data_IF_449044707003
#
_entry.id   IF_449044707003
#
_cell.length_a   1.000
_cell.length_b   1.000
_cell.length_c   1.000
_cell.angle_alpha   90.00
_cell.angle_beta   90.00
_cell.angle_gamma   90.00
#
_symmetry.space_group_name_H-M   'P 1'
#
loop_
_entity.id
_entity.type
_entity.pdbx_description
1 polymer ?
2 non-polymer ?
3 non-polymer ?
4 water ?
#
# COMPACT_ATOMS: atom_id res chain seq x y z
N UNK A 27 -16.54 3.09 -12.80
CA UNK A 27 -15.71 1.85 -12.73
C UNK A 27 -15.02 1.70 -11.36
N UNK A 28 -14.93 0.46 -10.89
CA UNK A 28 -14.32 0.16 -9.61
C UNK A 28 -12.81 0.42 -9.66
N UNK A 29 -12.28 1.07 -8.63
CA UNK A 29 -10.81 1.22 -8.50
C UNK A 29 -10.23 -0.05 -7.86
N UNK A 30 -9.25 -0.65 -8.52
CA UNK A 30 -8.65 -1.91 -8.07
C UNK A 30 -7.28 -1.61 -7.50
N UNK A 31 -7.15 -1.80 -6.19
CA UNK A 31 -5.93 -1.55 -5.45
C UNK A 31 -5.34 -2.85 -4.88
N UNK A 32 -4.02 -2.93 -4.89
CA UNK A 32 -3.30 -4.09 -4.37
C UNK A 32 -2.21 -3.63 -3.43
N UNK A 33 -2.09 -4.33 -2.30
CA UNK A 33 -1.12 -4.00 -1.26
C UNK A 33 -0.03 -5.04 -1.24
N UNK A 34 1.22 -4.57 -1.37
CA UNK A 34 2.39 -5.43 -1.35
C UNK A 34 3.38 -4.97 -0.29
N UNK A 35 4.28 -5.87 0.07
CA UNK A 35 5.25 -5.62 1.12
C UNK A 35 5.61 -6.90 1.80
N UNK A 36 6.77 -6.91 2.44
CA UNK A 36 7.28 -8.09 3.13
C UNK A 36 6.28 -8.51 4.20
N UNK A 37 6.20 -9.81 4.44
CA UNK A 37 5.38 -10.31 5.51
C UNK A 37 5.75 -9.60 6.81
N UNK A 38 4.73 -9.20 7.57
CA UNK A 38 4.92 -8.61 8.88
C UNK A 38 5.00 -7.09 8.92
N UNK A 39 4.91 -6.43 7.77
CA UNK A 39 5.07 -4.98 7.75
C UNK A 39 3.81 -4.25 8.18
N UNK A 40 2.68 -4.95 8.11
CA UNK A 40 1.41 -4.36 8.50
C UNK A 40 0.42 -4.15 7.38
N UNK A 41 0.51 -4.93 6.29
CA UNK A 41 -0.45 -4.80 5.19
C UNK A 41 -1.90 -5.01 5.66
N UNK A 42 -2.12 -6.10 6.38
CA UNK A 42 -3.47 -6.46 6.80
C UNK A 42 -4.00 -5.46 7.81
N UNK A 43 -3.12 -5.01 8.70
CA UNK A 43 -3.46 -3.97 9.68
C UNK A 43 -3.86 -2.66 9.03
N UNK A 44 -3.14 -2.27 7.99
CA UNK A 44 -3.41 -1.03 7.27
C UNK A 44 -4.74 -1.12 6.56
N UNK A 45 -4.96 -2.23 5.87
CA UNK A 45 -6.26 -2.43 5.20
C UNK A 45 -7.42 -2.39 6.15
N UNK A 46 -7.30 -3.09 7.26
CA UNK A 46 -8.40 -3.13 8.24
C UNK A 46 -8.61 -1.78 8.94
N UNK A 47 -7.52 -1.06 9.18
CA UNK A 47 -7.61 0.31 9.69
C UNK A 47 -8.39 1.21 8.72
N UNK A 48 -8.10 1.07 7.43
CA UNK A 48 -8.84 1.81 6.41
C UNK A 48 -10.33 1.45 6.38
N UNK A 49 -10.62 0.15 6.34
CA UNK A 49 -11.98 -0.30 6.21
C UNK A 49 -12.82 -0.08 7.45
N UNK A 50 -12.25 -0.29 8.63
CA UNK A 50 -13.02 -0.33 9.88
C UNK A 50 -12.68 0.81 10.85
N UNK A 51 -11.64 1.57 10.54
CA UNK A 51 -11.23 2.73 11.34
C UNK A 51 -10.77 2.34 12.73
N UNK A 52 -10.24 1.13 12.85
CA UNK A 52 -9.67 0.68 14.10
C UNK A 52 -8.72 -0.50 13.84
N UNK A 53 -7.97 -0.85 14.86
CA UNK A 53 -7.10 -2.01 14.79
C UNK A 53 -7.10 -2.63 16.18
N UNK A 54 -7.88 -3.68 16.30
CA UNK A 54 -8.09 -4.30 17.60
C UNK A 54 -7.91 -5.83 17.57
N UNK A 55 -7.92 -6.45 16.38
CA UNK A 55 -7.70 -7.91 16.23
C UNK A 55 -6.49 -8.23 15.36
N UNK A 56 -5.68 -9.19 15.79
CA UNK A 56 -4.61 -9.66 14.93
C UNK A 56 -5.26 -10.49 13.84
N UNK A 57 -4.53 -10.67 12.74
CA UNK A 57 -5.08 -11.27 11.54
C UNK A 57 -4.07 -12.23 10.96
N UNK A 58 -4.53 -13.45 10.67
CA UNK A 58 -3.69 -14.50 10.12
C UNK A 58 -2.73 -14.01 9.04
N UNK A 59 -1.41 -14.20 9.28
CA UNK A 59 -0.35 -13.78 8.35
C UNK A 59 -0.41 -14.43 6.99
N UNK A 60 -1.08 -15.57 6.88
CA UNK A 60 -1.09 -16.34 5.65
C UNK A 60 -2.31 -16.07 4.77
N UNK A 61 -3.31 -15.34 5.28
CA UNK A 61 -4.58 -15.16 4.57
C UNK A 61 -4.46 -14.03 3.57
N UNK A 62 -4.80 -14.32 2.33
CA UNK A 62 -4.87 -13.33 1.26
C UNK A 62 -6.34 -13.16 0.88
N UNK A 63 -6.82 -11.92 0.79
CA UNK A 63 -8.23 -11.69 0.53
C UNK A 63 -8.48 -10.38 -0.17
N UNK A 64 -9.67 -10.28 -0.77
CA UNK A 64 -10.09 -9.05 -1.43
C UNK A 64 -11.30 -8.43 -0.74
N UNK A 65 -11.22 -7.12 -0.51
CA UNK A 65 -12.29 -6.37 0.15
C UNK A 65 -12.91 -5.37 -0.79
N UNK A 66 -14.23 -5.22 -0.74
CA UNK A 66 -14.89 -4.19 -1.50
C UNK A 66 -15.32 -3.10 -0.53
N UNK A 67 -15.15 -1.85 -0.94
CA UNK A 67 -15.47 -0.71 -0.08
C UNK A 67 -16.02 0.43 -0.94
N UNK A 68 -17.09 1.07 -0.49
CA UNK A 68 -17.57 2.29 -1.13
C UNK A 68 -17.29 3.47 -0.22
N UNK A 69 -16.77 4.55 -0.78
CA UNK A 69 -16.53 5.76 -0.01
C UNK A 69 -16.91 6.95 -0.85
N UNK A 70 -17.40 8.00 -0.20
CA UNK A 70 -17.55 9.28 -0.86
C UNK A 70 -16.19 9.97 -0.86
N UNK A 71 -15.68 10.24 -2.05
CA UNK A 71 -14.41 10.94 -2.21
C UNK A 71 -14.73 12.17 -3.03
N UNK A 72 -14.37 13.33 -2.49
CA UNK A 72 -14.70 14.63 -3.07
C UNK A 72 -16.22 14.72 -3.20
N UNK A 73 -16.74 14.85 -4.42
CA UNK A 73 -18.18 14.87 -4.60
C UNK A 73 -18.79 13.48 -4.44
N UNK A 74 -18.16 12.49 -5.08
CA UNK A 74 -18.84 11.26 -5.48
C UNK A 74 -18.48 9.99 -4.72
N UNK A 75 -19.40 9.04 -4.75
CA UNK A 75 -19.17 7.71 -4.20
C UNK A 75 -18.30 6.92 -5.17
N UNK A 76 -17.26 6.29 -4.63
CA UNK A 76 -16.32 5.50 -5.39
C UNK A 76 -16.29 4.08 -4.83
N UNK A 77 -16.32 3.08 -5.71
CA UNK A 77 -16.26 1.70 -5.30
C UNK A 77 -14.84 1.25 -5.51
N UNK A 78 -14.29 0.58 -4.51
CA UNK A 78 -12.94 0.07 -4.63
C UNK A 78 -12.90 -1.37 -4.21
N UNK A 79 -11.96 -2.10 -4.80
CA UNK A 79 -11.64 -3.46 -4.39
C UNK A 79 -10.19 -3.39 -3.98
N UNK A 80 -9.88 -3.93 -2.81
CA UNK A 80 -8.54 -3.89 -2.26
C UNK A 80 -8.06 -5.31 -2.01
N UNK A 81 -6.96 -5.67 -2.65
CA UNK A 81 -6.37 -6.98 -2.48
C UNK A 81 -5.27 -6.89 -1.44
N UNK A 82 -5.43 -7.64 -0.36
CA UNK A 82 -4.47 -7.68 0.73
C UNK A 82 -3.63 -8.93 0.48
N UNK A 83 -2.39 -8.80 -0.02
CA UNK A 83 -1.62 -10.00 -0.41
C UNK A 83 -0.92 -10.66 0.77
N UNK A 84 -0.60 -11.95 0.69
CA UNK A 84 0.04 -12.61 1.83
C UNK A 84 1.42 -13.14 1.45
N UNK A 85 1.49 -14.27 0.75
CA UNK A 85 2.79 -14.74 0.21
C UNK A 85 3.37 -13.74 -0.79
N UNK A 86 4.64 -13.38 -0.63
CA UNK A 86 5.28 -12.36 -1.49
C UNK A 86 6.21 -12.96 -2.55
N UNK A 87 6.14 -14.28 -2.73
CA UNK A 87 7.05 -14.96 -3.65
C UNK A 87 6.74 -14.57 -5.10
N UNK A 88 7.79 -14.49 -5.92
CA UNK A 88 7.66 -14.13 -7.34
C UNK A 88 7.12 -15.30 -8.16
N UNK A 89 5.81 -15.32 -8.35
CA UNK A 89 5.11 -16.42 -8.99
C UNK A 89 4.20 -15.91 -10.11
N UNK A 90 3.60 -16.84 -10.84
CA UNK A 90 2.61 -16.50 -11.86
C UNK A 90 1.34 -15.94 -11.23
N UNK A 91 1.00 -16.42 -10.04
CA UNK A 91 -0.13 -15.88 -9.29
C UNK A 91 0.09 -14.40 -8.91
N UNK A 92 1.29 -14.09 -8.45
CA UNK A 92 1.63 -12.71 -8.12
C UNK A 92 1.59 -11.80 -9.34
N UNK A 93 2.08 -12.27 -10.48
CA UNK A 93 1.97 -11.50 -11.74
C UNK A 93 0.50 -11.25 -12.10
N UNK A 94 -0.35 -12.25 -11.89
CA UNK A 94 -1.80 -12.07 -12.07
C UNK A 94 -2.40 -10.96 -11.22
N UNK A 95 -2.00 -10.89 -9.95
CA UNK A 95 -2.44 -9.83 -9.03
C UNK A 95 -1.97 -8.46 -9.53
N UNK A 96 -0.76 -8.41 -10.06
CA UNK A 96 -0.20 -7.15 -10.58
C UNK A 96 -0.90 -6.71 -11.85
N UNK A 97 -1.31 -7.66 -12.70
CA UNK A 97 -2.08 -7.33 -13.92
C UNK A 97 -3.49 -6.83 -13.56
N UNK A 98 -4.05 -7.41 -12.51
CA UNK A 98 -5.37 -7.07 -12.03
C UNK A 98 -5.40 -5.66 -11.41
N UNK A 99 -4.39 -5.32 -10.61
CA UNK A 99 -4.38 -4.05 -9.89
C UNK A 99 -4.19 -2.86 -10.81
N UNK A 100 -4.82 -1.74 -10.45
CA UNK A 100 -4.63 -0.46 -11.14
C UNK A 100 -3.81 0.50 -10.32
N UNK A 101 -3.92 0.40 -9.00
CA UNK A 101 -3.11 1.20 -8.07
C UNK A 101 -2.48 0.30 -7.03
N UNK A 102 -1.28 0.66 -6.57
CA UNK A 102 -0.50 -0.21 -5.67
C UNK A 102 0.01 0.53 -4.45
N UNK A 103 -0.12 -0.11 -3.30
CA UNK A 103 0.47 0.42 -2.09
C UNK A 103 1.64 -0.47 -1.76
N UNK A 104 2.83 0.12 -1.74
CA UNK A 104 4.01 -0.61 -1.34
C UNK A 104 4.33 -0.23 0.09
N UNK A 105 4.31 -1.22 0.97
CA UNK A 105 4.46 -1.00 2.40
C UNK A 105 5.78 -1.56 2.90
N UNK A 106 6.47 -0.77 3.70
CA UNK A 106 7.56 -1.30 4.51
C UNK A 106 7.34 -0.91 5.99
N UNK A 107 8.20 -1.45 6.84
CA UNK A 107 8.12 -1.26 8.28
C UNK A 107 9.34 -0.40 8.62
N UNK A 108 9.12 0.75 9.27
CA UNK A 108 10.23 1.68 9.56
C UNK A 108 11.24 1.11 10.55
N UNK A 109 10.88 0.03 11.23
CA UNK A 109 11.78 -0.61 12.19
C UNK A 109 12.53 -1.77 11.52
N UNK A 110 12.28 -1.99 10.23
CA UNK A 110 12.83 -3.16 9.51
C UNK A 110 13.46 -2.79 8.15
N UNK A 111 14.77 -2.68 8.16
CA UNK A 111 15.50 -2.27 6.98
C UNK A 111 15.31 -3.23 5.80
N UNK A 112 15.28 -4.53 6.08
CA UNK A 112 15.11 -5.53 5.03
C UNK A 112 13.81 -5.32 4.25
N UNK A 113 12.73 -4.94 4.94
CA UNK A 113 11.46 -4.68 4.26
C UNK A 113 11.54 -3.44 3.34
N UNK A 114 12.34 -2.46 3.74
CA UNK A 114 12.54 -1.25 2.93
C UNK A 114 13.28 -1.59 1.65
N UNK A 115 14.24 -2.50 1.76
CA UNK A 115 15.04 -2.94 0.62
C UNK A 115 14.26 -3.78 -0.42
N UNK A 116 13.11 -4.31 -0.05
CA UNK A 116 12.30 -5.08 -1.01
C UNK A 116 11.43 -4.22 -1.93
N UNK A 117 11.34 -2.93 -1.63
CA UNK A 117 10.41 -2.06 -2.33
C UNK A 117 10.82 -1.77 -3.77
N UNK A 118 12.07 -1.39 -3.99
CA UNK A 118 12.48 -1.05 -5.36
C UNK A 118 12.39 -2.25 -6.32
N UNK A 119 12.84 -3.45 -5.90
CA UNK A 119 12.64 -4.63 -6.75
C UNK A 119 11.17 -4.93 -7.14
N UNK A 120 10.25 -4.70 -6.21
CA UNK A 120 8.82 -4.80 -6.48
C UNK A 120 8.40 -3.84 -7.58
N UNK A 121 8.82 -2.59 -7.44
CA UNK A 121 8.56 -1.58 -8.47
C UNK A 121 9.05 -2.01 -9.85
N UNK A 122 10.26 -2.55 -9.92
CA UNK A 122 10.83 -2.99 -11.19
C UNK A 122 9.96 -4.06 -11.84
N UNK A 123 9.44 -4.97 -11.02
CA UNK A 123 8.52 -5.99 -11.54
C UNK A 123 7.23 -5.33 -12.04
N UNK A 124 6.67 -4.42 -11.25
CA UNK A 124 5.43 -3.75 -11.65
C UNK A 124 5.59 -2.99 -12.95
N UNK A 125 6.70 -2.27 -13.09
CA UNK A 125 6.99 -1.53 -14.31
C UNK A 125 6.95 -2.41 -15.53
N UNK A 126 7.57 -3.58 -15.42
CA UNK A 126 7.60 -4.55 -16.51
C UNK A 126 6.21 -5.07 -16.87
N UNK A 127 5.38 -5.33 -15.86
CA UNK A 127 4.03 -5.85 -16.05
C UNK A 127 3.09 -4.78 -16.62
N UNK A 128 3.19 -3.54 -16.16
CA UNK A 128 2.30 -2.48 -16.66
C UNK A 128 2.73 -1.80 -17.97
N UNK A 129 3.96 -2.09 -18.41
CA UNK A 129 4.49 -1.56 -19.66
C UNK A 129 3.43 -1.71 -20.76
N UNK A 130 3.22 -0.67 -21.58
CA UNK A 130 3.88 0.62 -21.70
C UNK A 130 3.31 1.73 -20.81
N UNK A 131 2.31 1.42 -20.00
CA UNK A 131 1.73 2.41 -19.09
C UNK A 131 2.58 2.63 -17.85
N UNK A 132 2.43 3.80 -17.24
CA UNK A 132 3.10 4.06 -15.98
C UNK A 132 2.35 3.42 -14.84
N UNK A 133 3.11 2.99 -13.84
CA UNK A 133 2.57 2.38 -12.62
C UNK A 133 2.08 3.47 -11.70
N UNK A 134 0.91 3.27 -11.12
CA UNK A 134 0.37 4.18 -10.11
C UNK A 134 0.56 3.53 -8.76
N UNK A 135 1.31 4.20 -7.90
CA UNK A 135 1.65 3.62 -6.62
C UNK A 135 1.87 4.68 -5.57
N UNK A 136 1.85 4.23 -4.32
CA UNK A 136 2.33 5.04 -3.21
C UNK A 136 3.27 4.22 -2.34
N UNK A 137 4.14 4.90 -1.61
CA UNK A 137 5.07 4.27 -0.68
C UNK A 137 4.61 4.59 0.73
N UNK A 138 4.44 3.56 1.56
CA UNK A 138 3.96 3.74 2.93
C UNK A 138 4.98 3.11 3.89
N UNK A 139 5.55 3.92 4.78
CA UNK A 139 6.37 3.41 5.89
C UNK A 139 5.48 3.29 7.11
N UNK A 140 5.12 2.05 7.46
CA UNK A 140 4.23 1.77 8.56
C UNK A 140 4.99 1.57 9.87
N UNK A 141 4.24 1.55 10.98
CA UNK A 141 4.77 1.38 12.33
C UNK A 141 5.54 2.61 12.83
N UNK A 142 5.08 3.78 12.42
CA UNK A 142 5.68 5.06 12.85
C UNK A 142 5.59 5.29 14.37
N UNK A 143 4.69 4.57 15.03
CA UNK A 143 4.59 4.63 16.50
C UNK A 143 5.79 3.99 17.20
N UNK A 144 6.58 3.20 16.47
CA UNK A 144 7.77 2.57 17.04
C UNK A 144 9.02 3.37 16.73
N UNK A 145 8.93 4.69 16.88
CA UNK A 145 10.03 5.60 16.60
C UNK A 145 11.31 5.21 17.34
N UNK A 146 11.19 4.62 18.52
CA UNK A 146 12.38 4.24 19.28
C UNK A 146 13.12 3.02 18.72
N UNK A 147 12.48 2.23 17.86
CA UNK A 147 13.15 1.11 17.20
C UNK A 147 13.28 1.34 15.70
N UNK A 148 13.16 2.60 15.29
CA UNK A 148 13.32 3.01 13.89
C UNK A 148 14.69 2.63 13.33
N UNK A 149 14.69 1.98 12.16
CA UNK A 149 15.90 1.65 11.40
C UNK A 149 16.00 2.46 10.11
N UNK A 150 14.86 2.93 9.59
CA UNK A 150 14.81 3.69 8.35
C UNK A 150 14.35 5.11 8.66
N UNK A 151 15.14 6.11 8.28
CA UNK A 151 14.77 7.49 8.56
C UNK A 151 13.62 7.96 7.68
N UNK A 152 12.88 8.95 8.14
CA UNK A 152 11.88 9.58 7.29
C UNK A 152 12.51 10.11 5.99
N UNK A 153 13.68 10.74 6.10
CA UNK A 153 14.40 11.25 4.92
C UNK A 153 14.72 10.16 3.89
N UNK A 154 15.13 8.97 4.34
CA UNK A 154 15.38 7.86 3.42
C UNK A 154 14.13 7.43 2.69
N UNK A 155 13.00 7.42 3.39
CA UNK A 155 11.74 7.09 2.76
C UNK A 155 11.36 8.11 1.71
N UNK A 156 11.56 9.40 2.02
CA UNK A 156 11.29 10.47 1.05
C UNK A 156 12.12 10.32 -0.22
N UNK A 157 13.41 10.05 -0.04
CA UNK A 157 14.33 9.84 -1.16
C UNK A 157 13.95 8.64 -2.01
N UNK A 158 13.51 7.55 -1.38
CA UNK A 158 13.05 6.41 -2.14
C UNK A 158 11.79 6.73 -2.94
N UNK A 159 10.85 7.47 -2.34
CA UNK A 159 9.64 7.89 -3.05
C UNK A 159 9.99 8.71 -4.31
N UNK A 160 11.00 9.56 -4.17
CA UNK A 160 11.52 10.34 -5.30
C UNK A 160 12.02 9.40 -6.42
N UNK A 161 12.80 8.38 -6.05
CA UNK A 161 13.19 7.28 -6.98
C UNK A 161 12.05 6.50 -7.62
N UNK A 162 10.89 6.44 -6.97
CA UNK A 162 9.74 5.72 -7.48
C UNK A 162 8.77 6.66 -8.21
N UNK A 163 9.04 7.96 -8.15
CA UNK A 163 8.10 8.97 -8.64
C UNK A 163 6.71 8.79 -8.03
N UNK A 164 6.65 8.69 -6.71
CA UNK A 164 5.35 8.56 -6.04
C UNK A 164 5.28 9.33 -4.74
N UNK A 165 4.08 9.38 -4.16
CA UNK A 165 3.86 10.04 -2.89
C UNK A 165 4.36 9.11 -1.78
N UNK A 166 4.79 9.72 -0.69
CA UNK A 166 5.33 9.00 0.44
C UNK A 166 4.54 9.35 1.67
N UNK A 167 4.22 8.36 2.49
CA UNK A 167 3.59 8.60 3.76
C UNK A 167 4.19 7.72 4.82
N UNK A 168 4.35 8.27 6.02
CA UNK A 168 4.56 7.42 7.19
C UNK A 168 3.29 7.38 8.03
N UNK A 169 2.98 6.22 8.59
CA UNK A 169 1.75 6.07 9.33
C UNK A 169 1.87 4.95 10.34
N UNK A 170 0.83 4.78 11.15
CA UNK A 170 0.75 3.67 12.09
C UNK A 170 -0.65 3.10 12.02
N UNK A 171 -0.78 1.87 11.54
CA UNK A 171 -2.06 1.15 11.59
C UNK A 171 -2.56 1.01 13.03
N UNK A 172 -1.62 0.85 13.96
CA UNK A 172 -1.96 0.72 15.38
C UNK A 172 -2.60 1.96 15.98
N UNK A 173 -1.95 3.11 15.85
CA UNK A 173 -2.45 4.34 16.46
C UNK A 173 -3.37 5.12 15.54
N UNK A 174 -3.33 4.82 14.24
CA UNK A 174 -4.08 5.60 13.24
C UNK A 174 -3.44 6.91 12.83
N UNK A 175 -2.25 7.18 13.36
CA UNK A 175 -1.49 8.37 12.99
C UNK A 175 -1.12 8.27 11.51
N UNK A 176 -1.13 9.40 10.81
CA UNK A 176 -0.75 9.41 9.41
C UNK A 176 -1.89 9.46 8.40
N UNK A 177 -3.14 9.56 8.87
CA UNK A 177 -4.29 9.79 7.97
C UNK A 177 -4.44 8.74 6.89
N UNK A 178 -4.58 7.51 7.34
CA UNK A 178 -4.63 6.36 6.45
C UNK A 178 -5.79 6.41 5.46
N UNK A 179 -6.94 6.90 5.90
CA UNK A 179 -8.08 7.06 5.00
C UNK A 179 -7.75 7.98 3.84
N UNK A 180 -7.12 9.12 4.13
CA UNK A 180 -6.78 10.09 3.10
C UNK A 180 -5.70 9.55 2.16
N UNK A 181 -4.82 8.71 2.68
CA UNK A 181 -3.83 8.01 1.86
C UNK A 181 -4.49 7.16 0.77
N UNK A 182 -5.42 6.30 1.17
CA UNK A 182 -6.18 5.49 0.20
C UNK A 182 -7.02 6.34 -0.75
N UNK A 183 -7.64 7.39 -0.24
CA UNK A 183 -8.47 8.25 -1.07
C UNK A 183 -7.63 8.92 -2.14
N UNK A 184 -6.43 9.34 -1.76
CA UNK A 184 -5.56 10.04 -2.69
C UNK A 184 -5.04 9.07 -3.79
N UNK A 185 -4.79 7.81 -3.43
CA UNK A 185 -4.46 6.79 -4.44
C UNK A 185 -5.63 6.55 -5.40
N UNK A 186 -6.87 6.54 -4.89
CA UNK A 186 -8.04 6.44 -5.76
C UNK A 186 -8.15 7.62 -6.72
N UNK A 187 -7.92 8.83 -6.21
CA UNK A 187 -7.94 10.03 -7.05
C UNK A 187 -6.92 9.90 -8.18
N UNK A 188 -5.72 9.42 -7.86
CA UNK A 188 -4.65 9.30 -8.85
C UNK A 188 -4.95 8.25 -9.92
N UNK A 189 -5.51 7.12 -9.52
CA UNK A 189 -5.88 6.06 -10.45
C UNK A 189 -6.91 6.61 -11.43
N UNK A 190 -7.92 7.29 -10.89
CA UNK A 190 -8.98 7.87 -11.72
C UNK A 190 -8.46 8.98 -12.64
N UNK A 191 -7.54 9.81 -12.16
CA UNK A 191 -6.94 10.86 -13.00
C UNK A 191 -6.21 10.27 -14.19
N UNK A 192 -5.46 9.21 -13.92
CA UNK A 192 -4.64 8.61 -14.96
C UNK A 192 -5.44 7.80 -15.97
N UNK A 193 -6.61 7.34 -15.57
CA UNK A 193 -7.53 6.68 -16.49
C UNK A 193 -8.01 7.63 -17.58
N UNK A 194 -7.95 8.93 -17.28
CA UNK A 194 -8.29 10.05 -18.19
C UNK A 194 -9.69 10.57 -17.88
X LIG B 1 -1.43 -9.99 6.28
X LIG C 1 1.25 -8.28 7.15
X LIG C 1 1.97 -9.61 7.23
X LIG C 1 2.01 -7.32 6.25
X LIG C 1 -0.18 -8.43 6.70
X LIG C 1 1.32 -7.63 8.61
X LIG C 1 0.24 -7.68 9.80
X LIG C 1 -0.93 -6.77 9.53
X LIG C 1 -0.17 -9.11 10.04
X LIG C 1 1.05 -7.04 10.99
X LIG C 1 2.19 -7.79 11.44
X LIG C 1 2.43 -7.50 12.89
X LIG C 1 2.76 -6.11 13.06
X LIG C 1 1.22 -7.75 13.77
X LIG C 1 1.73 -8.23 15.01
X LIG C 1 0.60 -6.38 13.96
X LIG C 1 -0.08 -6.19 15.20
X LIG C 1 1.81 -5.49 13.93
X LIG C 1 1.54 -4.13 13.40
X LIG C 1 0.93 -3.82 12.24
X LIG C 1 0.87 -2.48 12.07
X LIG C 1 1.47 -1.93 13.14
X LIG C 1 1.79 -0.58 13.61
X LIG C 1 1.46 0.41 12.94
X LIG C 1 2.44 -0.46 14.77
X LIG C 1 2.81 -1.50 15.53
X LIG C 1 3.45 -1.27 16.69
X LIG C 1 2.56 -2.77 15.18
X LIG C 1 1.92 -3.03 14.01
#
# INVERSE_FOLDING_TARGET
MHHHHHHSSGVDLGTENLYFQSMAKSAEVKLAIFGRAGVGKSALVVRFLTKRFIWEYDPTLESTYRHQATIDDEVVSMEILDTAGQEDTIQREGHMRWGEGFVLVYDITDRGSFEEVLPLKNILDEIKKPKNVTLILVGNKADLDHSRQVSTEEGEKLATELACAFYECSACTGEGNITEIFYELCREVRRRRMVQ
MG MG
GDP PB O1B O2B O3B O3A PA O1A O2A O5' C5' C4' O4' C3' O3' C2' O2' C1' N9 C8 N7 C5 C6 O6 N1 C2 N2 N3 C4
#
